data_IF_747491058728
#
_entry.id   IF_747491058728
#
_cell.length_a   1.000
_cell.length_b   1.000
_cell.length_c   1.000
_cell.angle_alpha   90.00
_cell.angle_beta   90.00
_cell.angle_gamma   90.00
#
_symmetry.space_group_name_H-M   'P 1'
#
loop_
_entity.id
_entity.type
_entity.pdbx_description
1 polymer ?
#
# COMPACT_ATOMS: atom_id res chain seq x y z
N UNK A 1 -48.68 -5.74 -6.94
CA UNK A 1 -49.09 -5.62 -5.42
C UNK A 1 -49.59 -4.14 -5.01
N UNK A 2 -50.98 -3.93 -4.52
CA UNK A 2 -51.29 -2.80 -4.39
C UNK A 2 -50.66 -2.47 -3.12
N UNK A 3 -50.85 -1.27 -2.60
CA UNK A 3 -50.49 -0.05 -1.51
C UNK A 3 -50.24 -1.15 0.08
N UNK A 4 -51.42 -1.59 0.14
CA UNK A 4 -51.89 -1.91 1.80
C UNK A 4 -50.96 -3.88 1.69
N UNK A 5 -50.97 -4.62 0.40
CA UNK A 5 -50.04 -5.91 0.78
C UNK A 5 -49.07 -6.10 0.40
N UNK A 6 -48.17 -4.66 -0.05
CA UNK A 6 -46.99 -4.40 0.54
C UNK A 6 -46.46 -4.12 1.72
N UNK A 7 -47.26 -3.31 2.48
CA UNK A 7 -47.24 -3.37 4.13
C UNK A 7 -47.20 -4.34 5.01
N UNK A 8 -48.42 -5.40 4.42
CA UNK A 8 -48.20 -6.43 5.62
C UNK A 8 -47.62 -7.34 4.55
N UNK A 9 -47.00 -7.58 3.68
CA UNK A 9 -46.04 -8.66 3.45
C UNK A 9 -44.18 -7.93 3.97
N UNK A 10 -44.29 -7.03 4.11
CA UNK A 10 -43.06 -6.50 4.97
C UNK A 10 -43.39 -6.72 6.21
N UNK A 11 -44.45 -6.72 6.96
CA UNK A 11 -44.51 -7.18 8.43
C UNK A 11 -44.45 -8.23 8.56
N UNK A 12 -44.71 -9.26 8.04
CA UNK A 12 -44.76 -10.80 7.31
C UNK A 12 -43.23 -10.92 7.91
N UNK A 13 -42.42 -10.50 6.87
CA UNK A 13 -41.23 -10.57 6.40
C UNK A 13 -40.38 -10.40 7.93
N UNK A 14 -40.83 -9.13 8.39
CA UNK A 14 -39.96 -8.65 10.00
C UNK A 14 -40.24 -9.97 10.54
N UNK A 15 -42.14 -9.93 11.18
CA UNK A 15 -42.17 -11.36 12.17
C UNK A 15 -41.59 -12.56 11.41
N UNK A 16 -40.99 -13.10 10.32
CA UNK A 16 -40.52 -14.30 10.15
C UNK A 16 -39.14 -14.19 10.44
N UNK A 17 -38.17 -13.05 10.81
CA UNK A 17 -36.91 -13.02 11.11
C UNK A 17 -37.21 -12.64 12.57
N UNK A 18 -38.10 -12.57 13.42
CA UNK A 18 -38.43 -12.43 15.02
C UNK A 18 -38.06 -10.64 15.18
N UNK A 19 -38.22 -9.95 14.30
CA UNK A 19 -38.35 -8.52 14.40
C UNK A 19 -39.79 -7.53 14.45
N UNK A 20 -39.70 -6.51 15.28
CA UNK A 20 -40.32 -5.61 14.70
C UNK A 20 -40.64 -4.88 13.61
N UNK A 21 -41.93 -4.47 12.93
CA UNK A 21 -42.13 -3.27 12.47
C UNK A 21 -41.30 -2.20 11.96
N UNK A 22 -40.25 -1.48 13.15
CA UNK A 22 -39.46 -0.54 13.34
C UNK A 22 -38.08 -0.78 13.27
N UNK A 23 -37.93 -2.36 12.74
CA UNK A 23 -36.47 -2.34 12.91
C UNK A 23 -35.82 -1.77 12.10
N UNK A 24 -34.65 -1.66 12.19
CA UNK A 24 -33.40 -1.15 11.29
C UNK A 24 -32.81 -2.09 10.45
N UNK A 25 -32.04 -1.49 9.69
CA UNK A 25 -31.03 -2.51 8.27
C UNK A 25 -30.32 -2.68 8.75
N UNK A 26 -29.68 -2.87 10.44
CA UNK A 26 -28.32 -3.59 10.83
C UNK A 26 -29.03 -5.08 11.22
N UNK A 27 -30.24 -4.41 12.26
CA UNK A 27 -31.06 -5.13 12.86
C UNK A 27 -31.61 -6.94 11.95
N UNK A 28 -32.46 -6.13 10.88
CA UNK A 28 -32.76 -7.34 9.68
C UNK A 28 -31.12 -8.17 9.34
N UNK A 29 -30.44 -7.39 9.10
CA UNK A 29 -28.96 -8.46 9.30
C UNK A 29 -28.32 -9.35 9.64
N UNK A 30 -29.03 -8.83 10.96
CA UNK A 30 -28.04 -9.49 12.15
C UNK A 30 -29.04 -10.73 12.77
N UNK A 31 -30.22 -10.13 12.80
CA UNK A 31 -31.28 -11.60 12.79
C UNK A 31 -31.33 -12.69 11.52
N UNK A 32 -31.33 -12.03 10.18
CA UNK A 32 -30.78 -13.19 9.31
C UNK A 32 -29.68 -13.89 9.75
N UNK A 33 -28.53 -13.23 10.04
CA UNK A 33 -27.55 -14.00 10.45
C UNK A 33 -27.48 -15.19 11.51
N UNK A 34 -27.95 -14.65 12.57
CA UNK A 34 -28.54 -15.45 13.52
C UNK A 34 -28.88 -16.81 13.64
N UNK A 35 -30.98 -16.48 12.66
CA UNK A 35 -31.01 -17.61 12.22
C UNK A 35 -30.31 -18.44 11.07
N UNK A 36 -29.46 -18.13 9.76
CA UNK A 36 -29.33 -18.44 9.18
C UNK A 36 -27.88 -19.80 9.26
N UNK A 37 -27.08 -19.37 10.56
CA UNK A 37 -25.98 -19.95 11.94
C UNK A 37 -26.91 -21.33 12.51
N UNK A 38 -27.88 -20.81 12.99
CA UNK A 38 -28.46 -21.77 13.72
C UNK A 38 -29.69 -22.78 12.79
N UNK A 39 -30.57 -22.08 12.21
CA UNK A 39 -31.09 -23.13 11.07
C UNK A 39 -30.58 -23.72 10.23
N UNK A 40 -29.13 -23.87 9.75
CA UNK A 40 -28.55 -24.17 8.57
C UNK A 40 -28.74 -25.46 8.44
N UNK A 41 -29.39 -26.53 7.36
CA UNK A 41 -29.47 -27.73 7.15
C UNK A 41 -27.86 -28.77 7.23
N UNK A 42 -27.05 -27.71 7.52
CA UNK A 42 -25.36 -28.81 7.64
C UNK A 42 -25.52 -28.53 9.21
N UNK A 43 -26.31 -27.86 10.29
CA UNK A 43 -26.15 -28.03 11.30
C UNK A 43 -26.72 -28.92 12.38
N UNK A 44 -26.11 -30.14 13.47
CA UNK A 44 -26.56 -31.03 13.67
C UNK A 44 -28.01 -31.16 13.91
N UNK A 45 -28.76 -29.61 14.22
CA UNK A 45 -30.34 -29.22 14.69
C UNK A 45 -31.02 -28.26 13.96
N UNK A 46 -30.26 -28.55 12.31
CA UNK A 46 -30.96 -27.37 11.40
C UNK A 46 -32.17 -27.57 11.39
N UNK A 47 -33.11 -26.96 11.11
CA UNK A 47 -34.27 -27.07 10.47
C UNK A 47 -34.83 -25.71 9.25
N UNK A 48 -34.79 -27.06 8.35
CA UNK A 48 -34.81 -26.67 7.03
C UNK A 48 -36.12 -25.53 6.47
N UNK A 49 -37.05 -25.77 6.92
CA UNK A 49 -38.37 -24.76 6.80
C UNK A 49 -38.12 -23.62 7.98
N UNK A 50 -37.46 -23.36 8.59
CA UNK A 50 -37.07 -22.42 9.29
C UNK A 50 -36.21 -21.32 8.63
N UNK A 51 -35.39 -22.10 8.41
CA UNK A 51 -34.12 -21.82 7.14
C UNK A 51 -34.77 -21.34 6.01
N UNK A 52 -35.71 -21.55 5.60
CA UNK A 52 -36.46 -21.54 4.04
C UNK A 52 -37.25 -20.11 3.90
N UNK A 53 -38.42 -20.20 5.09
CA UNK A 53 -38.91 -18.89 5.69
C UNK A 53 -38.19 -17.80 6.01
N UNK A 54 -37.15 -17.98 6.98
CA UNK A 54 -36.20 -16.47 7.38
C UNK A 54 -35.53 -16.39 5.49
N UNK A 55 -35.13 -17.05 4.99
CA UNK A 55 -34.33 -16.91 4.02
C UNK A 55 -35.26 -16.13 2.88
N UNK A 56 -36.41 -16.37 2.65
CA UNK A 56 -37.63 -15.96 1.53
C UNK A 56 -37.78 -14.48 2.21
N UNK A 57 -38.24 -14.35 3.20
CA UNK A 57 -38.39 -12.85 3.77
C UNK A 57 -37.15 -12.07 3.99
N UNK A 58 -36.30 -12.48 3.95
CA UNK A 58 -34.68 -11.83 3.89
C UNK A 58 -34.45 -11.15 2.47
N UNK A 59 -34.99 -12.12 1.73
CA UNK A 59 -34.72 -12.17 -0.37
C UNK A 59 -35.78 -11.02 -0.07
N UNK A 60 -36.96 -10.50 0.37
CA UNK A 60 -37.77 -9.46 0.19
C UNK A 60 -37.44 -8.31 0.96
N UNK A 61 -37.22 -8.23 1.91
CA UNK A 61 -36.68 -6.77 2.46
C UNK A 61 -35.46 -6.53 1.99
N UNK A 62 -35.01 -7.47 1.01
CA UNK A 62 -33.62 -7.04 0.81
C UNK A 62 -34.18 -6.32 -1.43
N UNK A 63 -34.78 -7.10 -1.83
CA UNK A 63 -35.71 -6.75 -2.83
C UNK A 63 -36.30 -5.04 -2.57
N UNK A 64 -37.30 -4.67 -1.19
CA UNK A 64 -37.32 -3.53 -1.29
C UNK A 64 -36.74 -2.32 -0.68
N UNK A 65 -35.36 -2.84 -0.52
CA UNK A 65 -33.97 -1.65 -0.30
C UNK A 65 -33.85 -1.62 1.22
N UNK A 66 -34.24 -2.53 2.32
CA UNK A 66 -34.66 -2.33 3.88
C UNK A 66 -33.58 -2.78 4.02
N UNK A 67 -32.83 -3.61 3.58
CA UNK A 67 -31.40 -4.18 4.08
C UNK A 67 -29.88 -3.69 3.79
N UNK A 68 -30.31 -2.29 3.05
CA UNK A 68 -29.13 -1.88 2.39
C UNK A 68 -28.36 -1.05 3.65
N UNK A 69 -27.12 -1.28 3.78
CA UNK A 69 -26.28 -0.77 4.95
C UNK A 69 -26.43 0.97 5.04
N UNK A 70 -26.41 1.38 5.58
CA UNK A 70 -26.52 2.67 6.25
C UNK A 70 -25.13 2.84 6.52
N UNK A 71 -24.12 3.69 5.65
CA UNK A 71 -22.81 3.93 5.91
C UNK A 71 -22.41 3.95 7.45
N UNK A 72 -22.32 2.68 7.95
CA UNK A 72 -22.01 2.60 9.84
C UNK A 72 -20.71 3.23 9.17
N UNK A 73 -20.19 4.14 10.49
CA UNK A 73 -19.29 5.03 10.38
C UNK A 73 -18.92 4.49 12.13
N UNK A 74 -18.67 3.31 12.79
CA UNK A 74 -18.44 3.00 13.58
C UNK A 74 -17.38 1.82 13.69
N UNK A 75 -16.84 1.50 12.62
CA UNK A 75 -15.79 0.74 12.65
C UNK A 75 -14.22 1.53 12.59
N UNK A 76 -13.19 1.11 13.39
CA UNK A 76 -12.11 1.72 13.54
C UNK A 76 -11.36 2.35 12.65
N UNK A 77 -11.27 3.63 12.23
CA UNK A 77 -10.76 3.73 10.88
C UNK A 77 -9.60 4.00 10.59
N UNK A 78 -9.64 2.64 9.60
CA UNK A 78 -8.08 2.26 9.51
C UNK A 78 -7.40 3.80 9.19
N UNK A 79 -6.06 3.58 9.93
CA UNK A 79 -5.15 4.98 10.21
C UNK A 79 -4.99 5.68 8.71
N UNK A 80 -5.32 6.62 8.27
CA UNK A 80 -4.55 7.07 6.29
C UNK A 80 -3.31 7.15 6.76
N UNK A 81 -2.57 6.55 5.87
CA UNK A 81 -1.27 6.68 6.00
C UNK A 81 -0.85 8.04 5.03
N UNK A 82 -0.30 8.75 5.48
CA UNK A 82 0.37 9.63 4.93
C UNK A 82 1.21 9.75 4.04
N UNK A 83 1.69 10.45 2.92
CA UNK A 83 2.87 10.66 2.57
C UNK A 83 3.81 11.50 3.66
N UNK A 84 5.37 11.08 3.61
CA UNK A 84 6.21 11.91 4.18
C UNK A 84 7.85 11.89 3.60
N UNK A 85 8.67 13.08 4.02
CA UNK A 85 10.05 12.79 2.78
C UNK A 85 11.22 12.89 4.37
N UNK A 86 11.79 12.52 4.26
CA UNK A 86 13.19 12.55 5.50
C UNK A 86 14.23 12.94 4.76
N UNK A 87 14.70 13.80 5.19
CA UNK A 87 15.99 14.38 4.93
C UNK A 87 17.47 13.26 5.48
N UNK A 88 18.15 13.02 4.63
CA UNK A 88 19.01 11.63 4.87
C UNK A 88 20.29 12.24 5.86
N UNK A 89 21.21 12.00 7.04
CA UNK A 89 21.47 12.38 7.98
C UNK A 89 23.05 12.63 6.95
N UNK A 90 23.89 13.34 7.42
CA UNK A 90 25.20 13.38 7.12
C UNK A 90 25.82 11.98 6.83
N UNK A 91 25.92 11.11 8.25
CA UNK A 91 26.39 9.91 8.52
C UNK A 91 25.91 8.83 7.48
N UNK A 92 24.53 9.23 7.33
CA UNK A 92 24.25 8.54 6.51
C UNK A 92 24.66 8.37 4.54
N UNK A 93 25.02 9.54 4.24
CA UNK A 93 25.08 9.78 3.19
C UNK A 93 26.99 10.08 3.09
N UNK A 94 27.57 10.08 4.15
CA UNK A 94 28.97 9.45 4.10
C UNK A 94 29.12 8.02 3.96
N UNK A 95 28.49 7.02 4.85
CA UNK A 95 28.25 5.73 4.40
C UNK A 95 28.24 5.07 3.19
N UNK A 96 27.08 5.89 2.58
CA UNK A 96 26.34 5.42 1.09
C UNK A 96 28.24 5.77 0.07
N UNK A 97 28.69 7.16 0.40
CA UNK A 97 29.93 7.64 -0.58
C UNK A 97 31.41 6.22 0.22
N UNK A 98 31.60 5.99 1.12
CA UNK A 98 32.39 5.17 1.21
C UNK A 98 32.17 3.98 0.79
N UNK A 99 30.83 3.53 0.66
CA UNK A 99 30.67 2.29 -0.20
C UNK A 99 30.69 2.25 -1.49
N UNK A 100 30.52 3.78 -2.53
CA UNK A 100 31.21 3.84 -3.92
C UNK A 100 32.37 3.90 -3.44
N UNK A 101 33.25 4.31 -2.80
CA UNK A 101 34.38 4.61 -3.52
C UNK A 101 34.97 3.13 -2.98
N UNK A 102 34.75 2.63 -2.11
CA UNK A 102 35.21 0.95 -2.06
C UNK A 102 34.78 0.05 -3.27
N UNK A 103 33.93 0.30 -3.92
CA UNK A 103 33.26 -0.62 -4.53
C UNK A 103 34.42 -0.31 -6.22
N UNK A 104 35.13 0.87 -6.15
CA UNK A 104 36.15 1.44 -7.30
C UNK A 104 37.33 0.46 -7.30
N UNK A 105 37.83 0.67 -5.84
CA UNK A 105 38.82 0.05 -5.78
C UNK A 105 39.01 -1.57 -6.08
N UNK A 106 38.20 -2.13 -6.30
CA UNK A 106 37.92 -3.85 -6.32
C UNK A 106 37.87 -3.89 -7.57
N UNK A 107 37.66 -3.15 -8.38
CA UNK A 107 37.19 -3.41 -10.14
C UNK A 107 38.22 -2.86 -10.59
N UNK A 108 39.37 -2.16 -10.64
CA UNK A 108 40.65 -2.03 -10.77
C UNK A 108 41.46 -3.40 -11.47
N UNK A 109 41.11 -4.25 -12.07
CA UNK A 109 41.71 -5.25 -12.85
C UNK A 109 41.32 -5.25 -14.35
N UNK A 110 42.23 -4.16 -15.37
CA UNK A 110 41.98 -4.27 -16.26
C UNK A 110 42.50 -2.61 -17.68
N UNK A 111 41.33 -1.93 -17.07
CA UNK A 111 41.40 -0.56 -18.22
C UNK A 111 40.95 0.70 -17.36
N UNK A 112 41.74 2.18 -16.83
CA UNK A 112 41.80 2.49 -16.26
C UNK A 112 40.78 3.96 -17.00
N UNK A 113 39.42 3.82 -16.32
CA UNK A 113 38.05 4.67 -16.27
C UNK A 113 38.77 6.09 -16.12
N UNK A 114 38.72 7.50 -16.87
CA UNK A 114 38.51 8.41 -17.08
C UNK A 114 37.65 9.08 -15.58
N UNK A 115 38.75 8.99 -14.47
CA UNK A 115 38.55 8.87 -12.92
C UNK A 115 37.49 10.07 -12.69
N UNK A 116 37.52 10.85 -13.53
CA UNK A 116 36.60 12.21 -13.82
C UNK A 116 34.88 11.62 -13.97
N UNK A 117 34.84 11.23 -14.96
CA UNK A 117 33.45 10.65 -15.57
C UNK A 117 32.92 9.28 -14.51
N UNK A 118 33.81 8.21 -14.21
CA UNK A 118 33.50 7.81 -12.80
C UNK A 118 32.84 8.08 -11.46
N UNK A 119 32.96 9.45 -11.19
CA UNK A 119 32.64 10.05 -10.43
C UNK A 119 31.37 11.00 -10.60
N UNK A 120 31.27 10.92 -11.74
CA UNK A 120 29.76 12.28 -11.98
C UNK A 120 28.63 10.69 -12.43
N UNK A 121 28.68 9.65 -12.21
CA UNK A 121 28.24 8.67 -12.87
C UNK A 121 27.89 7.48 -11.14
N UNK A 122 28.56 8.44 -10.18
CA UNK A 122 28.08 7.87 -8.75
C UNK A 122 27.06 8.86 -8.15
N UNK A 123 26.26 8.26 -8.26
CA UNK A 123 24.64 9.00 -7.44
C UNK A 123 24.88 8.29 -5.81
N UNK A 124 23.84 9.25 -5.30
CA UNK A 124 23.80 9.47 -3.46
C UNK A 124 22.60 10.02 -3.11
N UNK A 125 21.63 9.44 -2.41
CA UNK A 125 20.44 10.22 -2.33
C UNK A 125 20.37 10.73 -1.62
N UNK A 126 19.84 12.26 -1.26
CA UNK A 126 19.48 13.36 -0.08
C UNK A 126 18.53 13.53 0.41
N UNK A 127 17.94 12.46 0.35
CA UNK A 127 16.22 12.19 0.89
C UNK A 127 15.25 11.34 0.51
N UNK A 128 14.74 10.64 1.14
CA UNK A 128 13.81 9.36 1.06
C UNK A 128 12.49 10.08 1.30
N UNK A 129 11.32 9.71 0.19
CA UNK A 129 9.54 9.61 0.55
C UNK A 129 9.51 8.17 0.59
N UNK A 130 7.96 8.51 1.78
CA UNK A 130 7.36 7.35 2.04
C UNK A 130 6.14 7.49 1.52
N UNK A 131 5.26 6.38 1.55
CA UNK A 131 3.81 6.41 1.42
C UNK A 131 3.82 5.13 1.61
N UNK A 132 3.40 4.94 2.84
CA UNK A 132 3.38 3.01 3.28
C UNK A 132 4.83 2.33 2.98
N UNK A 133 4.91 1.98 2.23
CA UNK A 133 5.67 0.82 2.13
C UNK A 133 5.86 1.14 0.75
N UNK A 134 6.27 2.25 0.03
CA UNK A 134 6.88 2.76 -1.66
C UNK A 134 7.89 3.54 -0.65
N UNK A 135 8.84 3.52 -1.31
CA UNK A 135 9.92 4.67 -1.36
C UNK A 135 10.10 4.78 -2.83
N UNK A 136 10.73 6.28 -2.26
CA UNK A 136 11.12 7.30 -3.31
C UNK A 136 12.37 8.17 -2.87
N UNK A 137 13.76 7.71 -3.54
CA UNK A 137 14.85 8.38 -3.22
C UNK A 137 14.94 9.62 -4.03
N UNK A 138 15.43 10.77 -3.63
CA UNK A 138 15.45 12.04 -4.76
C UNK A 138 17.22 12.11 -4.24
N UNK A 139 17.48 12.42 -5.40
CA UNK A 139 19.05 12.34 -5.72
C UNK A 139 19.27 13.76 -6.47
N UNK A 140 20.18 14.76 -6.12
CA UNK A 140 20.32 16.14 -6.70
C UNK A 140 21.46 15.91 -7.79
N UNK A 141 21.76 14.53 -8.07
CA UNK A 141 22.83 14.73 -9.26
C UNK A 141 21.80 14.26 -10.68
N UNK A 142 22.20 14.72 -11.59
CA UNK A 142 21.41 14.28 -12.80
C UNK A 142 22.04 12.66 -13.17
N UNK A 143 20.74 11.71 -14.20
CA UNK A 143 21.72 10.26 -14.62
C UNK A 143 22.85 11.03 -15.96
N UNK A 144 23.87 9.85 -15.61
CA UNK A 144 24.73 10.03 -16.91
C UNK A 144 24.59 8.83 -18.14
N UNK A 145 24.76 9.18 -19.01
CA UNK A 145 24.55 8.40 -20.20
C UNK A 145 25.51 7.07 -19.90
N UNK A 146 25.28 6.14 -20.17
CA UNK A 146 26.22 5.01 -19.49
C UNK A 146 25.91 4.42 -18.52
N UNK A 147 26.89 3.13 -17.83
CA UNK A 147 26.81 3.21 -16.35
C UNK A 147 26.57 4.02 -15.77
N UNK A 148 25.97 3.44 -14.59
CA UNK A 148 25.36 4.71 -13.71
C UNK A 148 25.46 3.50 -12.21
N UNK A 149 25.85 4.29 -11.00
CA UNK A 149 25.75 3.33 -9.65
C UNK A 149 25.54 4.40 -8.43
N UNK A 150 24.40 3.97 -8.11
CA UNK A 150 23.79 4.38 -6.54
C UNK A 150 24.21 4.03 -5.02
N UNK A 151 24.51 4.58 -4.74
CA UNK A 151 24.04 4.02 -2.82
C UNK A 151 23.18 4.76 -2.23
N UNK A 152 22.30 3.65 -1.87
CA UNK A 152 20.98 3.59 -0.65
C UNK A 152 21.07 3.13 0.38
N UNK A 153 20.25 4.23 0.86
CA UNK A 153 20.12 3.20 2.53
C UNK A 153 18.98 2.11 2.17
N UNK A 154 19.25 1.42 2.60
CA UNK A 154 18.04 -0.16 2.61
C UNK A 154 17.45 -0.21 3.71
N UNK A 155 17.79 -0.50 4.58
CA UNK A 155 16.94 -0.41 5.91
C UNK A 155 16.01 0.49 6.56
N UNK A 156 15.62 1.26 5.73
CA UNK A 156 14.88 2.66 6.27
C UNK A 156 13.72 2.50 6.82
N UNK A 157 12.82 1.47 6.38
CA UNK A 157 11.50 1.16 6.66
C UNK A 157 11.97 -0.11 7.78
N UNK A 158 13.06 -0.51 8.38
CA UNK A 158 13.44 -1.17 9.43
C UNK A 158 13.89 -1.04 10.60
N UNK A 159 13.51 -1.64 11.70
CA UNK A 159 13.92 -0.88 13.10
C UNK A 159 14.96 -1.09 13.52
N UNK A 160 16.04 -1.71 12.48
CA UNK A 160 17.63 -1.49 12.54
C UNK A 160 17.81 -0.07 13.19
N UNK A 161 18.88 -0.68 14.55
CA UNK A 161 19.70 0.53 14.77
C UNK A 161 20.89 1.22 14.01
N UNK A 162 21.24 0.34 12.88
CA UNK A 162 22.41 0.48 12.18
C UNK A 162 21.40 1.02 10.29
N UNK A 163 21.63 2.18 10.05
CA UNK A 163 21.44 2.24 8.36
C UNK A 163 22.30 1.00 7.41
N UNK A 164 21.66 0.43 7.07
CA UNK A 164 22.45 -0.83 6.01
C UNK A 164 22.28 -0.08 4.73
N UNK A 165 23.38 0.00 4.08
CA UNK A 165 23.38 0.72 2.65
C UNK A 165 23.90 -0.77 1.55
N UNK A 166 23.67 -0.35 0.42
CA UNK A 166 23.42 -1.25 -0.97
C UNK A 166 23.99 -0.51 -2.05
N UNK A 167 24.60 -1.29 -2.68
CA UNK A 167 25.04 -0.26 -3.80
C UNK A 167 24.31 -0.82 -5.28
N UNK A 168 23.48 0.24 -6.31
CA UNK A 168 22.72 -0.82 -7.80
C UNK A 168 23.29 -0.08 -8.62
N UNK A 169 23.92 -0.94 -9.46
CA UNK A 169 24.50 0.08 -11.05
C UNK A 169 22.82 -0.27 -11.93
N UNK A 170 23.04 0.03 -12.65
CA UNK A 170 22.01 0.62 -13.91
C UNK A 170 22.97 1.00 -14.74
N UNK A 171 22.30 0.85 -16.57
CA UNK A 171 22.50 1.50 -17.54
C UNK A 171 21.39 2.48 -18.04
N UNK A 172 21.55 3.82 -18.45
CA UNK A 172 21.07 4.30 -19.06
C UNK A 172 21.46 4.80 -20.71
N UNK A 173 20.69 4.96 -21.50
CA UNK A 173 20.76 6.32 -23.06
C UNK A 173 20.45 6.82 -23.17
N UNK A 174 20.28 8.02 -21.82
CA UNK A 174 19.72 9.26 -21.96
C UNK A 174 20.36 9.77 -20.27
N UNK A 175 21.12 10.77 -20.49
CA UNK A 175 21.49 11.94 -19.27
C UNK A 175 20.35 12.82 -18.91
N UNK A 176 20.59 13.39 -17.54
CA UNK A 176 19.83 14.46 -17.43
C UNK A 176 18.65 13.71 -15.95
N UNK A 177 17.67 14.40 -16.08
CA UNK A 177 16.68 14.26 -15.18
C UNK A 177 15.73 12.78 -15.63
N UNK A 178 15.70 12.30 -14.78
CA UNK A 178 15.56 10.65 -14.66
C UNK A 178 14.49 10.17 -13.74
N UNK A 179 13.88 8.90 -13.86
CA UNK A 179 13.10 7.94 -12.95
C UNK A 179 13.76 6.65 -12.94
N UNK A 180 14.01 5.83 -12.28
CA UNK A 180 14.51 4.27 -12.05
C UNK A 180 13.68 3.98 -10.97
N UNK A 181 12.90 2.56 -11.46
CA UNK A 181 12.00 1.48 -11.07
C UNK A 181 13.07 0.52 -10.38
N UNK A 182 13.06 0.20 -9.26
CA UNK A 182 14.37 -1.02 -8.87
C UNK A 182 13.48 -1.93 -9.27
N UNK A 183 13.83 -3.14 -9.43
CA UNK A 183 13.18 -4.48 -10.00
C UNK A 183 12.52 -5.03 -8.56
N UNK A 184 11.33 -5.95 -8.87
CA UNK A 184 10.86 -6.73 -7.69
C UNK A 184 12.38 -7.43 -7.18
N UNK A 185 12.88 -7.84 -7.78
CA UNK A 185 13.76 -9.50 -7.08
C UNK A 185 14.77 -8.60 -6.40
N UNK A 186 15.30 -7.20 -6.90
CA UNK A 186 16.07 -6.18 -6.03
C UNK A 186 15.70 -5.78 -4.80
N UNK A 187 14.49 -5.34 -5.03
CA UNK A 187 13.82 -5.26 -3.74
C UNK A 187 13.81 -6.26 -2.77
N UNK A 188 13.07 -7.11 -2.69
CA UNK A 188 12.96 -8.24 -1.85
C UNK A 188 14.17 -9.17 -1.42
N UNK A 189 15.25 -8.45 -2.15
CA UNK A 189 16.52 -9.10 -1.48
C UNK A 189 17.42 -8.51 -0.72
N UNK A 190 16.73 -7.07 -1.24
CA UNK A 190 18.02 -5.38 -0.64
C UNK A 190 17.12 -4.54 0.13
N UNK A 191 16.01 -4.58 0.08
CA UNK A 191 14.90 -3.71 0.68
C UNK A 191 14.11 -4.29 1.76
N UNK A 192 14.26 -5.07 2.69
CA UNK A 192 13.32 -5.30 3.68
C UNK A 192 12.18 -4.72 4.07
N UNK A 193 10.44 -5.01 3.73
CA UNK A 193 9.81 -4.77 3.80
C UNK A 193 9.14 -3.50 3.31
N UNK A 194 9.63 -3.14 1.77
CA UNK A 194 9.66 -1.94 0.66
C UNK A 194 8.46 -3.09 -0.45
N UNK A 195 7.57 -2.58 -0.57
CA UNK A 195 6.88 -2.98 -1.67
C UNK A 195 7.26 -2.24 -2.78
N UNK A 196 7.93 -1.39 -3.25
CA UNK A 196 8.44 -0.66 -4.61
C UNK A 196 9.41 0.55 -3.73
N UNK A 197 10.47 0.70 -4.81
CA UNK A 197 11.47 1.38 -4.57
C UNK A 197 11.56 2.44 -6.53
N UNK A 198 11.36 3.30 -5.69
CA UNK A 198 11.78 4.81 -6.71
C UNK A 198 13.26 5.36 -6.50
N UNK A 199 13.60 5.71 -7.62
CA UNK A 199 14.82 6.66 -7.69
C UNK A 199 14.40 8.09 -8.33
N UNK A 200 14.43 8.96 -8.30
CA UNK A 200 14.60 10.36 -8.86
C UNK A 200 15.83 11.12 -8.63
N UNK A 201 16.53 11.38 -9.97
CA UNK A 201 17.43 12.07 -10.27
C UNK A 201 17.20 13.57 -10.55
N UNK A 202 18.17 14.37 -10.45
CA UNK A 202 17.75 15.72 -10.66
C UNK A 202 16.61 16.29 -9.53
N UNK A 203 16.50 15.56 -8.92
CA UNK A 203 15.37 15.84 -8.14
C UNK A 203 15.57 17.22 -7.15
N UNK A 204 14.97 18.35 -7.37
CA UNK A 204 15.20 19.94 -6.64
C UNK A 204 14.28 19.72 -5.61
N UNK A 205 13.93 20.81 -4.81
CA UNK A 205 12.89 20.86 -3.67
C UNK A 205 11.73 20.55 -4.04
N UNK A 206 11.44 21.57 -4.84
CA UNK A 206 10.18 21.84 -5.36
C UNK A 206 9.68 20.27 -6.12
N UNK A 207 10.23 18.89 -6.79
CA UNK A 207 10.01 18.01 -6.53
C UNK A 207 9.41 17.10 -5.26
N UNK A 208 10.47 17.38 -4.22
CA UNK A 208 9.99 17.05 -2.93
C UNK A 208 9.25 17.45 -1.83
N UNK A 209 8.73 18.71 -2.11
CA UNK A 209 7.25 19.31 -1.78
C UNK A 209 6.13 18.47 -2.44
N UNK A 210 6.47 18.67 -3.97
CA UNK A 210 5.37 17.88 -4.79
C UNK A 210 4.72 16.59 -4.38
N UNK A 211 5.89 16.07 -3.83
CA UNK A 211 5.99 14.35 -3.55
C UNK A 211 4.88 14.66 -2.06
N UNK A 212 5.30 15.49 -1.17
CA UNK A 212 4.57 15.43 -0.22
C UNK A 212 2.76 16.49 0.16
N UNK A 213 2.91 16.83 -1.06
CA UNK A 213 1.43 17.27 -1.22
C UNK A 213 0.08 16.68 -2.05
N UNK A 214 0.95 15.81 -3.17
CA UNK A 214 0.27 15.15 -3.80
C UNK A 214 -0.76 14.19 -2.68
N UNK A 215 -1.90 14.19 -2.45
CA UNK A 215 -2.26 13.23 -1.84
C UNK A 215 -3.14 12.46 -2.43
#
# INVERSE_FOLDING_TARGET
>A
MEPVEKINARADALEALGLDQNAGSDDIRDAWRHIAFHAHPDHRNGDCTQFARAKEAYDFLRREGLTTKGRSTTGPRRPKLRKRVIELESADIDACRVLLNTALTHSSDGEKPNEKNAIEADHVPDAVGFYGRHLTYFVSTPVCEGSNRIALPTSVLSSARRTETEMLSFQSNNAGSGEVLVPNTIIESKFPGAKSVRIKFDADQQMRDDFWLAS
#
